data_IF_105674390407
#
_entry.id   IF_105674390407
#
_cell.length_a   1.000
_cell.length_b   1.000
_cell.length_c   1.000
_cell.angle_alpha   90.00
_cell.angle_beta   90.00
_cell.angle_gamma   90.00
#
_symmetry.space_group_name_H-M   'P 1'
#
loop_
_entity.id
_entity.type
_entity.pdbx_description
1 polymer ?
#
# COMPACT_ATOMS: atom_id res chain seq x y z
N UNK A 1 -2.63 20.46 -17.98
CA UNK A 1 -3.36 18.63 -18.50
C UNK A 1 -1.81 18.15 -17.99
N UNK A 2 -1.75 17.82 -16.69
CA UNK A 2 -0.48 16.91 -15.96
C UNK A 2 -1.16 15.46 -16.73
N UNK A 3 -0.20 14.89 -17.11
CA UNK A 3 -1.16 13.78 -17.98
C UNK A 3 -0.39 12.59 -17.04
N UNK A 4 -1.61 11.27 -16.54
CA UNK A 4 -1.42 10.72 -15.89
C UNK A 4 -0.33 9.91 -15.87
N UNK A 5 0.03 9.59 -17.06
CA UNK A 5 0.84 8.75 -17.39
C UNK A 5 3.05 9.46 -17.14
N UNK A 6 2.74 10.99 -17.13
CA UNK A 6 3.74 11.62 -16.61
C UNK A 6 4.50 11.39 -15.21
N UNK A 7 3.30 11.56 -14.50
CA UNK A 7 2.94 11.81 -12.92
C UNK A 7 3.85 10.08 -12.27
N UNK A 8 2.97 9.06 -13.38
CA UNK A 8 3.55 7.37 -13.16
C UNK A 8 5.35 7.77 -13.64
N UNK A 9 5.40 8.03 -14.72
CA UNK A 9 6.98 7.64 -15.04
C UNK A 9 7.79 8.79 -14.36
N UNK A 10 7.17 9.68 -14.01
CA UNK A 10 8.09 10.43 -12.93
C UNK A 10 8.39 10.06 -11.50
N UNK A 11 7.75 8.84 -11.51
CA UNK A 11 7.83 8.31 -10.02
C UNK A 11 8.78 6.78 -10.35
N UNK A 12 8.67 6.57 -11.26
CA UNK A 12 9.41 5.40 -11.71
C UNK A 12 11.17 5.24 -11.78
N UNK A 13 10.80 6.40 -12.26
CA UNK A 13 12.65 7.23 -12.40
C UNK A 13 13.23 7.87 -11.15
N UNK A 14 12.25 8.40 -10.22
CA UNK A 14 12.54 8.80 -8.99
C UNK A 14 12.87 7.33 -8.10
N UNK A 15 12.21 6.26 -8.21
CA UNK A 15 12.72 4.72 -7.70
C UNK A 15 13.69 4.00 -8.24
N UNK A 16 13.98 4.75 -9.27
CA UNK A 16 14.77 4.04 -9.92
C UNK A 16 16.35 4.56 -9.48
N UNK A 17 16.34 6.16 -9.46
CA UNK A 17 17.35 6.84 -9.54
C UNK A 17 18.19 6.88 -8.09
N UNK A 18 17.21 6.60 -6.84
CA UNK A 18 16.85 6.76 -5.24
C UNK A 18 18.08 5.80 -5.02
N UNK A 19 18.58 4.86 -6.02
CA UNK A 19 19.85 4.05 -5.48
C UNK A 19 18.83 2.65 -5.11
N UNK A 20 17.72 1.82 -5.36
CA UNK A 20 16.79 1.18 -5.26
C UNK A 20 17.85 -0.11 -5.60
N UNK A 21 18.84 -0.44 -4.82
CA UNK A 21 19.64 -1.92 -5.06
C UNK A 21 18.75 -3.31 -4.37
N UNK A 22 17.52 -3.29 -3.66
CA UNK A 22 16.75 -4.43 -3.74
C UNK A 22 15.30 -4.30 -3.68
N UNK A 23 14.75 -3.49 -5.01
CA UNK A 23 13.29 -3.78 -5.24
C UNK A 23 12.90 -5.15 -5.45
N UNK A 24 13.47 -5.93 -6.02
CA UNK A 24 12.53 -7.24 -5.67
C UNK A 24 12.38 -7.61 -4.33
N UNK A 25 13.21 -7.25 -3.33
CA UNK A 25 12.90 -7.75 -1.70
C UNK A 25 12.05 -6.36 -1.24
N UNK A 26 12.48 -5.56 -1.17
CA UNK A 26 11.30 -4.56 -1.23
C UNK A 26 9.75 -4.80 -1.71
N UNK A 27 9.37 -5.41 -3.10
CA UNK A 27 8.40 -5.38 -3.68
C UNK A 27 7.26 -7.04 -2.68
N UNK A 28 8.49 -7.81 -2.52
CA UNK A 28 7.98 -8.89 -1.75
C UNK A 28 7.68 -8.49 -0.74
N UNK A 29 8.43 -7.78 0.23
CA UNK A 29 8.31 -7.49 1.55
C UNK A 29 6.79 -6.91 1.82
N UNK A 30 6.64 -5.56 1.05
CA UNK A 30 5.00 -5.32 0.73
C UNK A 30 4.09 -6.18 0.19
N UNK A 31 4.57 -6.98 -0.16
CA UNK A 31 3.16 -7.80 -0.98
C UNK A 31 3.07 -8.51 0.47
N UNK A 32 3.66 -8.90 1.08
CA UNK A 32 3.77 -9.90 2.60
C UNK A 32 3.04 -9.55 3.49
N UNK A 33 3.97 -8.38 3.85
CA UNK A 33 3.43 -7.45 5.01
C UNK A 33 2.22 -6.93 4.91
N UNK A 34 1.18 -6.22 4.45
CA UNK A 34 -0.12 -5.75 4.70
C UNK A 34 -0.94 -6.70 4.23
N UNK A 35 -0.99 -7.83 3.66
CA UNK A 35 -2.27 -8.98 3.71
C UNK A 35 -1.63 -9.70 5.13
N UNK A 36 -0.78 -10.06 5.51
CA UNK A 36 -0.22 -10.29 6.62
C UNK A 36 -0.78 -10.18 8.08
N UNK A 37 -0.65 -8.33 7.90
CA UNK A 37 -1.48 -7.84 9.03
C UNK A 37 -2.41 -7.99 9.34
N UNK A 38 -3.68 -7.93 8.11
CA UNK A 38 -4.94 -8.01 7.71
C UNK A 38 -5.55 -9.21 8.09
N UNK A 39 -4.44 -10.70 8.05
CA UNK A 39 -5.10 -11.57 8.28
C UNK A 39 -4.83 -12.02 9.41
N UNK A 40 -3.54 -11.34 10.24
CA UNK A 40 -3.41 -11.41 11.42
C UNK A 40 -5.00 -10.86 12.13
N UNK A 41 -5.05 -9.59 12.01
CA UNK A 41 -6.35 -9.40 12.34
C UNK A 41 -7.16 -9.71 12.80
N UNK A 42 -7.40 -10.34 11.39
CA UNK A 42 -8.86 -11.07 10.87
C UNK A 42 -8.78 -12.20 11.83
N UNK A 43 -7.83 -13.47 11.88
CA UNK A 43 -7.64 -13.93 12.89
C UNK A 43 -8.16 -13.97 14.36
N UNK A 44 -7.42 -13.21 15.28
CA UNK A 44 -7.36 -12.44 16.39
C UNK A 44 -8.52 -12.21 16.43
N UNK A 45 -9.57 -11.68 15.24
CA UNK A 45 -11.16 -11.11 15.69
C UNK A 45 -11.92 -12.61 15.58
N UNK A 46 -11.81 -13.39 14.78
CA UNK A 46 -12.46 -14.27 14.59
C UNK A 46 -12.22 -15.48 16.02
N UNK A 47 -11.07 -15.45 16.10
CA UNK A 47 -11.05 -16.44 17.96
C UNK A 47 -11.68 -15.81 18.54
N UNK A 48 -11.90 -14.32 18.72
CA UNK A 48 -12.85 -13.96 19.60
C UNK A 48 -14.50 -14.33 19.39
N UNK A 49 -14.81 -14.12 18.35
CA UNK A 49 -15.86 -14.37 18.10
C UNK A 49 -16.50 -15.79 18.50
N UNK A 50 -15.01 -16.76 18.13
CA UNK A 50 -15.40 -18.40 18.49
C UNK A 50 -15.97 -18.20 19.76
N UNK A 51 -14.81 -17.78 20.99
CA UNK A 51 -15.06 -17.67 22.60
C UNK A 51 -16.57 -17.27 22.59
N UNK A 52 -17.63 -16.42 22.14
CA UNK A 52 -18.93 -15.76 22.12
C UNK A 52 -19.53 -16.38 21.79
N UNK A 53 -19.65 -18.03 21.06
CA UNK A 53 -20.38 -18.61 20.06
C UNK A 53 -21.77 -17.22 19.39
N UNK A 54 -20.96 -16.01 18.96
CA UNK A 54 -21.48 -15.40 17.66
C UNK A 54 -21.92 -15.69 16.61
N UNK A 55 -22.77 -15.89 15.79
CA UNK A 55 -23.34 -15.73 14.41
C UNK A 55 -22.28 -14.59 13.51
N UNK A 56 -21.70 -13.79 13.79
CA UNK A 56 -20.61 -12.96 13.03
C UNK A 56 -19.23 -13.88 13.32
N UNK A 57 -18.92 -14.89 13.96
CA UNK A 57 -17.93 -16.37 13.64
C UNK A 57 -17.63 -16.48 11.95
N UNK A 58 -16.55 -16.33 11.11
CA UNK A 58 -16.74 -16.85 9.90
C UNK A 58 -16.39 -18.55 10.46
N UNK A 59 -17.23 -19.04 9.62
CA UNK A 59 -16.85 -20.60 9.48
C UNK A 59 -15.77 -20.81 8.51
N UNK A 60 -14.69 -21.94 9.27
CA UNK A 60 -13.73 -22.40 8.78
C UNK A 60 -13.01 -22.31 7.51
N UNK A 61 -14.31 -22.64 6.41
CA UNK A 61 -14.33 -22.79 4.98
C UNK A 61 -14.07 -21.30 4.10
N UNK A 62 -14.58 -20.48 4.95
CA UNK A 62 -14.49 -19.13 4.60
C UNK A 62 -12.59 -18.53 5.02
N UNK A 63 -12.11 -18.45 5.93
CA UNK A 63 -11.39 -18.92 6.49
C UNK A 63 -10.03 -18.90 4.86
N UNK A 64 -10.14 -20.08 4.71
CA UNK A 64 -9.50 -21.14 3.39
C UNK A 64 -10.00 -20.76 2.03
N UNK A 65 -10.97 -19.75 2.10
CA UNK A 65 -11.57 -19.22 0.92
C UNK A 65 -10.57 -17.73 0.51
N UNK A 66 -10.46 -17.57 1.81
CA UNK A 66 -9.76 -16.04 1.95
C UNK A 66 -8.36 -15.98 1.62
N UNK A 67 -8.08 -17.33 2.48
CA UNK A 67 -6.49 -17.60 2.35
C UNK A 67 -6.43 -17.74 0.74
N UNK A 68 -7.13 -18.72 0.10
CA UNK A 68 -7.04 -18.96 -1.32
C UNK A 68 -7.28 -17.69 -1.82
N UNK A 69 -7.87 -17.00 -1.71
CA UNK A 69 -8.24 -15.96 -2.74
C UNK A 69 -6.88 -14.65 -3.12
N UNK A 70 -6.51 -14.81 -1.80
CA UNK A 70 -4.96 -13.88 -1.30
C UNK A 70 -3.89 -14.46 -2.23
N UNK A 71 -3.50 -15.90 -1.78
CA UNK A 71 -2.75 -16.59 -2.49
C UNK A 71 -2.51 -16.38 -4.49
N UNK A 72 -3.79 -16.74 -4.64
CA UNK A 72 -4.27 -16.77 -6.23
C UNK A 72 -4.69 -15.26 -6.80
N UNK A 73 -5.09 -14.57 -6.15
CA UNK A 73 -5.33 -13.24 -6.96
C UNK A 73 -3.98 -12.26 -6.88
N UNK A 74 -3.52 -11.69 -5.40
CA UNK A 74 -3.06 -10.63 -4.99
C UNK A 74 -1.30 -11.25 -5.35
N UNK A 75 -0.96 -12.53 -5.40
CA UNK A 75 0.36 -12.56 -5.31
C UNK A 75 0.88 -12.76 -6.72
N UNK A 76 -0.23 -13.07 -7.68
CA UNK A 76 0.06 -12.79 -9.03
C UNK A 76 -0.06 -11.67 -9.66
N UNK A 77 -0.60 -10.75 -9.01
CA UNK A 77 -1.31 -9.34 -9.51
C UNK A 77 -0.12 -8.26 -8.88
N UNK A 78 0.77 -8.77 -7.74
CA UNK A 78 2.00 -7.79 -7.38
C UNK A 78 2.75 -8.62 -8.34
N UNK A 79 3.33 -9.94 -8.29
CA UNK A 79 4.22 -9.91 -9.78
C UNK A 79 4.10 -9.54 -11.44
N UNK A 80 3.12 -9.38 -11.89
CA UNK A 80 2.70 -9.07 -12.35
C UNK A 80 3.47 -7.05 -12.22
N UNK A 81 2.72 -6.73 -11.53
CA UNK A 81 3.01 -5.44 -11.51
C UNK A 81 4.46 -5.08 -11.20
N UNK A 82 4.79 -5.77 -10.85
CA UNK A 82 6.52 -5.73 -10.39
C UNK A 82 6.84 -6.16 -11.82
N UNK A 83 6.32 -6.85 -12.23
CA UNK A 83 7.19 -7.48 -13.77
C UNK A 83 7.16 -6.35 -14.63
N UNK A 84 6.14 -5.45 -14.91
CA UNK A 84 5.74 -4.18 -15.91
C UNK A 84 6.69 -2.93 -14.81
N UNK A 85 7.17 -2.78 -14.29
CA UNK A 85 7.97 -1.81 -13.30
C UNK A 85 9.02 -2.15 -13.60
N UNK A 86 9.57 -3.37 -13.59
CA UNK A 86 10.89 -3.57 -14.37
C UNK A 86 11.02 -3.27 -15.72
N UNK A 87 10.10 -3.87 -16.48
CA UNK A 87 10.20 -3.37 -17.86
C UNK A 87 10.01 -2.00 -18.55
N UNK A 88 9.70 -0.82 -17.53
CA UNK A 88 9.80 0.49 -17.87
C UNK A 88 11.48 0.78 -17.63
N UNK A 89 11.68 1.51 -19.02
CA UNK A 89 13.46 1.60 -19.34
C UNK A 89 13.55 3.02 -18.04
N UNK A 90 14.55 3.06 -17.74
CA UNK A 90 15.06 4.57 -16.67
C UNK A 90 15.13 5.53 -17.33
N UNK A 91 14.50 6.67 -17.64
CA UNK A 91 14.59 7.38 -18.46
C UNK A 91 15.60 8.50 -17.85
N UNK A 92 16.58 8.88 -19.27
CA UNK A 92 17.72 9.61 -18.52
C UNK A 92 17.06 10.64 -18.64
N UNK A 93 17.26 11.44 -17.49
CA UNK A 93 17.36 12.88 -17.23
C UNK A 93 18.11 13.45 -18.11
N UNK A 94 16.77 14.22 -19.07
CA UNK A 94 17.40 15.21 -20.73
C UNK A 94 18.18 16.04 -19.75
N UNK A 95 18.59 16.21 -18.72
CA UNK A 95 19.36 17.51 -18.01
C UNK A 95 20.88 17.10 -18.09
N UNK A 96 21.92 17.47 -18.66
CA UNK A 96 23.26 17.63 -18.01
C UNK A 96 23.53 17.56 -16.83
N UNK A 97 23.84 16.62 -15.97
CA UNK A 97 23.69 16.30 -13.99
C UNK A 97 24.89 17.40 -14.18
N UNK A 98 25.32 18.53 -13.47
CA UNK A 98 26.63 19.11 -12.88
C UNK A 98 26.57 18.18 -12.07
N UNK A 99 28.14 18.02 -11.88
CA UNK A 99 28.67 16.92 -10.87
C UNK A 99 29.17 17.52 -9.78
N UNK A 100 28.51 18.69 -9.09
CA UNK A 100 28.47 19.25 -7.92
C UNK A 100 27.48 18.18 -7.17
N UNK A 101 27.93 17.62 -6.41
CA UNK A 101 26.95 16.95 -5.41
C UNK A 101 26.04 18.17 -4.36
N UNK A 102 24.88 18.13 -5.00
CA UNK A 102 23.68 19.17 -4.20
C UNK A 102 23.46 18.20 -2.57
N UNK A 103 23.89 18.80 -1.47
CA UNK A 103 23.01 18.28 0.23
C UNK A 103 22.08 18.34 -0.36
N UNK A 104 21.83 16.95 -0.15
CA UNK A 104 20.16 16.54 -0.17
C UNK A 104 19.53 17.24 0.75
N UNK A 105 18.78 17.92 0.69
CA UNK A 105 18.07 18.99 1.89
C UNK A 105 17.33 17.86 2.68
N UNK A 106 17.97 18.28 4.11
CA UNK A 106 17.55 17.24 5.31
C UNK A 106 15.82 17.55 4.79
N UNK A 107 15.18 16.12 5.25
CA UNK A 107 13.96 16.04 5.28
C UNK A 107 13.16 17.22 6.27
N UNK A 108 12.09 18.14 5.64
CA UNK A 108 11.65 18.51 6.24
C UNK A 108 10.66 17.69 7.29
N UNK A 109 10.41 18.34 8.04
CA UNK A 109 9.72 17.44 9.34
C UNK A 109 8.29 17.51 8.95
N UNK A 110 7.80 18.92 8.13
CA UNK A 110 6.65 18.43 7.28
C UNK A 110 6.29 17.23 6.33
N UNK A 111 7.22 16.74 5.75
CA UNK A 111 7.12 15.79 4.93
C UNK A 111 7.02 14.33 5.53
N UNK A 112 7.43 14.25 6.72
CA UNK A 112 7.10 13.19 8.18
C UNK A 112 5.50 13.00 8.58
N UNK A 113 4.68 14.47 8.55
CA UNK A 113 3.77 14.44 8.95
C UNK A 113 2.10 13.79 7.74
N UNK A 114 2.83 14.06 6.70
CA UNK A 114 1.57 14.08 5.10
C UNK A 114 1.28 12.65 5.60
N UNK A 115 1.64 11.47 6.03
CA UNK A 115 0.58 10.53 6.10
C UNK A 115 -0.15 10.80 7.12
N UNK A 116 -0.09 11.37 7.85
CA UNK A 116 -0.91 11.70 9.17
C UNK A 116 -1.69 12.80 8.83
N UNK A 117 -1.86 13.44 8.29
CA UNK A 117 -2.95 14.51 7.75
C UNK A 117 -3.46 13.58 6.90
N UNK A 118 -3.02 12.90 5.70
CA UNK A 118 -3.60 12.34 5.18
C UNK A 118 -4.16 11.49 4.91
N UNK A 119 -4.52 10.89 6.54
CA UNK A 119 -5.21 10.13 7.21
C UNK A 119 -6.65 10.34 7.61
N UNK A 120 -6.32 11.70 8.33
CA UNK A 120 -7.83 12.77 8.93
C UNK A 120 -8.94 12.82 7.63
N UNK A 121 -8.25 12.72 6.46
CA UNK A 121 -9.86 12.75 5.50
C UNK A 121 -10.51 11.76 5.72
N UNK A 122 -9.90 10.35 4.97
CA UNK A 122 -10.94 9.51 5.32
C UNK A 122 -11.46 9.31 6.54
N UNK A 123 -10.87 9.32 7.53
CA UNK A 123 -11.65 9.04 9.19
C UNK A 123 -12.66 10.16 9.30
N UNK A 124 -12.42 11.28 8.83
CA UNK A 124 -14.00 12.57 8.86
C UNK A 124 -15.02 11.89 8.12
N UNK A 125 -14.15 11.02 6.93
CA UNK A 125 -15.45 10.89 5.69
C UNK A 125 -16.33 9.83 6.76
N UNK A 126 -15.65 8.73 6.50
CA UNK A 126 -16.08 7.46 7.92
C UNK A 126 -17.21 8.09 8.75
N UNK A 127 -16.54 8.81 9.43
CA UNK A 127 -17.27 9.22 10.73
C UNK A 127 -18.57 9.91 10.44
N UNK A 128 -18.48 10.79 9.39
CA UNK A 128 -20.01 11.45 8.89
C UNK A 128 -21.20 9.99 8.48
N UNK A 129 -20.34 9.79 8.03
CA UNK A 129 -21.26 8.32 7.17
C UNK A 129 -21.89 7.60 8.78
N UNK A 130 -20.88 7.26 9.31
CA UNK A 130 -21.45 6.26 10.81
C UNK A 130 -22.45 7.36 11.64
N UNK A 131 -22.48 8.54 11.44
CA UNK A 131 -23.20 9.47 13.16
C UNK A 131 -24.86 8.98 11.74
N UNK A 132 -24.52 9.23 10.65
CA UNK A 132 -26.08 9.46 10.04
C UNK A 132 -26.90 7.78 9.93
N UNK A 133 -25.90 6.85 10.24
CA UNK A 133 -26.60 5.15 10.63
C UNK A 133 -27.15 5.34 11.55
N UNK A 134 -26.09 5.97 13.07
CA UNK A 134 -26.52 6.00 14.28
C UNK A 134 -28.24 6.75 14.33
N UNK A 135 -28.02 7.71 13.63
CA UNK A 135 -29.11 8.81 14.41
C UNK A 135 -30.61 8.04 13.54
N UNK A 136 -30.40 7.29 12.20
CA UNK A 136 -31.43 6.88 11.36
C UNK A 136 -31.67 5.59 11.99
N UNK A 137 -31.43 4.96 13.12
CA UNK A 137 -31.72 3.73 13.89
C UNK A 137 -32.18 4.28 14.96
#
# INVERSE_FOLDING_TARGET
MLNIRTLMECSDSLISGLGGKNLQANVLLTSFLIPGVLFSQFFCNNLIFWGYGSSAALPFPTLVILLGLWFVVYVPLVFIGSYVAFKQKSFEVPCAINEIPRSIPKRKFLTSLTPVIGGILPFGCLFIQLFFILNSI
#
